data_IF_157748632196
#
_entry.id   IF_157748632196
#
_cell.length_a   1.000
_cell.length_b   1.000
_cell.length_c   1.000
_cell.angle_alpha   90.00
_cell.angle_beta   90.00
_cell.angle_gamma   90.00
#
_symmetry.space_group_name_H-M   'P 1'
#
loop_
_entity.id
_entity.type
_entity.pdbx_description
1 polymer ?
#
# COMPACT_ATOMS: atom_id res chain seq x y z
N UNK A 1 8.41 -4.11 1.92
CA UNK A 1 8.96 -4.94 3.04
C UNK A 1 9.98 -6.39 2.06
N UNK A 2 9.11 -6.86 1.39
CA UNK A 2 9.83 -8.10 0.65
C UNK A 2 10.84 -7.60 -0.41
N UNK A 3 10.46 -6.28 -1.06
CA UNK A 3 11.43 -6.20 -1.95
C UNK A 3 12.53 -5.61 -1.31
N UNK A 4 12.37 -4.99 -0.35
CA UNK A 4 14.26 -3.70 0.47
C UNK A 4 14.11 -4.89 1.43
N UNK A 5 13.87 -5.29 1.84
CA UNK A 5 14.07 -6.31 3.40
C UNK A 5 13.72 -7.87 3.12
N UNK A 6 13.58 -8.11 2.27
CA UNK A 6 13.39 -9.76 1.56
C UNK A 6 12.20 -10.65 3.10
N UNK A 7 11.57 -9.43 3.39
CA UNK A 7 10.88 -10.16 4.49
C UNK A 7 9.76 -10.94 3.60
N UNK A 8 9.19 -11.89 4.61
CA UNK A 8 8.36 -12.87 3.85
C UNK A 8 6.66 -12.38 4.45
N UNK A 9 6.70 -11.28 5.19
CA UNK A 9 5.19 -11.55 5.75
C UNK A 9 5.75 -9.38 6.09
N UNK A 10 4.45 -8.78 5.79
CA UNK A 10 4.32 -7.24 5.87
C UNK A 10 4.24 -7.31 7.41
N UNK A 11 4.08 -7.84 7.91
CA UNK A 11 3.49 -8.03 9.68
C UNK A 11 5.48 -7.69 9.86
N UNK A 12 6.29 -8.12 9.88
CA UNK A 12 7.64 -7.79 10.03
C UNK A 12 7.73 -5.90 9.44
N UNK A 13 7.18 -4.96 9.70
CA UNK A 13 7.64 -3.70 9.23
C UNK A 13 6.94 -2.94 10.46
N UNK A 14 8.16 -2.53 11.24
CA UNK A 14 7.64 -2.12 12.77
C UNK A 14 7.12 -0.76 12.11
N UNK A 15 7.07 0.11 12.98
CA UNK A 15 5.86 1.60 13.01
C UNK A 15 7.72 2.63 12.69
N UNK A 16 8.58 2.42 13.18
CA UNK A 16 9.72 3.30 13.21
C UNK A 16 10.45 2.83 11.78
N UNK A 17 10.61 1.64 11.09
CA UNK A 17 10.46 1.89 10.09
C UNK A 17 9.64 2.22 8.85
N UNK A 18 8.36 2.54 9.14
CA UNK A 18 7.41 2.51 8.65
C UNK A 18 6.92 4.41 8.25
N UNK A 19 7.85 4.94 9.22
CA UNK A 19 7.92 6.46 10.23
C UNK A 19 9.17 6.79 9.02
N UNK A 20 10.02 6.36 9.18
CA UNK A 20 11.70 6.76 8.30
C UNK A 20 11.28 6.65 6.67
N UNK A 21 10.52 5.67 6.39
CA UNK A 21 10.61 5.40 4.50
C UNK A 21 9.46 7.00 4.46
N UNK A 22 7.91 7.01 5.54
CA UNK A 22 6.83 7.71 5.47
C UNK A 22 8.07 9.10 4.56
N UNK A 23 8.77 9.38 5.63
CA UNK A 23 9.54 10.79 5.97
C UNK A 23 10.57 11.11 4.59
N UNK A 24 11.04 9.91 4.05
CA UNK A 24 11.87 10.22 2.28
C UNK A 24 10.78 10.34 1.75
N UNK A 25 9.20 9.83 1.68
CA UNK A 25 8.30 9.80 0.60
C UNK A 25 8.13 10.90 0.60
N UNK A 26 7.53 12.04 2.08
CA UNK A 26 7.36 13.09 2.12
C UNK A 26 7.84 14.35 1.15
N UNK A 27 9.31 13.97 1.41
CA UNK A 27 10.56 14.86 0.75
C UNK A 27 9.63 14.99 -0.85
N UNK A 28 9.60 13.67 -1.38
CA UNK A 28 9.05 13.88 -2.68
C UNK A 28 7.34 14.48 -2.99
N UNK A 29 6.82 14.15 -2.52
CA UNK A 29 5.28 14.15 -2.69
C UNK A 29 5.29 15.71 -2.47
N UNK A 30 4.70 16.68 -3.32
CA UNK A 30 4.37 18.48 -3.45
C UNK A 30 2.84 18.21 -3.39
N UNK A 31 2.01 17.74 -4.06
CA UNK A 31 0.71 17.77 -4.67
C UNK A 31 -0.48 17.13 -4.15
N UNK A 32 -0.01 15.33 -4.55
CA UNK A 32 -0.63 14.36 -3.70
C UNK A 32 -1.22 14.30 -2.72
N UNK A 33 -2.47 14.07 -2.43
CA UNK A 33 -2.41 13.23 -0.70
C UNK A 33 -1.72 12.12 -0.43
N UNK A 34 -0.94 12.24 1.15
CA UNK A 34 -0.23 11.07 1.08
C UNK A 34 -0.92 10.52 2.47
N UNK A 35 -1.02 8.92 2.41
CA UNK A 35 -1.68 8.03 3.52
C UNK A 35 -0.56 7.47 3.85
N UNK A 36 -0.81 7.33 4.93
CA UNK A 36 0.50 6.45 5.71
C UNK A 36 -0.42 5.01 6.19
N UNK A 37 0.28 3.40 5.54
CA UNK A 37 -0.30 2.46 6.18
C UNK A 37 -0.10 2.25 7.79
N UNK A 38 -1.04 2.15 8.96
CA UNK A 38 -0.71 1.87 9.79
C UNK A 38 0.13 0.41 10.05
N UNK A 39 1.21 -0.35 10.14
CA UNK A 39 1.82 -1.65 10.36
C UNK A 39 1.13 -2.59 11.27
N UNK A 40 0.87 -3.95 11.18
CA UNK A 40 0.43 -4.53 11.83
C UNK A 40 0.87 -4.77 13.88
N UNK A 41 0.13 -4.75 14.24
CA UNK A 41 0.09 -4.91 15.91
C UNK A 41 0.48 -2.95 16.17
N UNK A 42 0.01 -2.16 15.63
CA UNK A 42 0.38 -0.75 15.98
C UNK A 42 -1.11 -0.23 16.54
N UNK A 43 -2.36 -1.01 15.92
CA UNK A 43 -3.70 -0.38 16.20
C UNK A 43 -4.63 -1.76 17.02
N UNK A 44 -4.25 -2.13 17.98
CA UNK A 44 -4.80 -3.47 18.47
C UNK A 44 -5.83 -2.98 19.65
N UNK A 45 -5.86 -1.71 20.11
CA UNK A 45 -6.91 -0.91 20.44
C UNK A 45 -6.93 0.35 20.69
N UNK A 46 -8.30 1.38 20.45
CA UNK A 46 -8.45 2.66 20.08
C UNK A 46 -7.43 3.92 21.09
N UNK A 47 -6.72 3.02 22.15
CA UNK A 47 -5.94 4.07 22.60
C UNK A 47 -3.90 4.26 22.23
N UNK A 48 -4.04 2.69 22.20
CA UNK A 48 -2.70 2.55 20.70
C UNK A 48 -2.92 3.28 19.46
N UNK A 49 -3.95 3.13 18.63
CA UNK A 49 -4.12 3.15 17.47
C UNK A 49 -4.15 4.96 17.44
N UNK A 50 -4.47 5.83 17.97
CA UNK A 50 -4.62 7.19 18.57
C UNK A 50 -3.20 7.45 18.72
N UNK A 51 -2.39 6.97 19.49
CA UNK A 51 -0.89 7.31 19.88
C UNK A 51 0.14 7.22 19.06
N UNK A 52 -0.39 6.09 17.97
CA UNK A 52 0.52 5.80 16.78
C UNK A 52 0.52 6.49 15.41
N UNK A 53 -0.88 7.11 15.21
CA UNK A 53 -1.76 7.77 14.56
C UNK A 53 -0.89 9.05 14.34
N UNK A 54 -1.31 9.95 15.61
CA UNK A 54 -1.01 11.07 16.03
C UNK A 54 0.70 10.87 15.77
N UNK A 55 1.13 9.94 16.11
CA UNK A 55 2.88 9.85 15.89
C UNK A 55 3.25 10.18 14.26
N UNK A 56 2.64 9.20 13.71
CA UNK A 56 2.98 9.02 12.34
C UNK A 56 2.49 10.56 11.60
N UNK A 57 1.29 11.36 12.13
CA UNK A 57 0.94 12.34 11.06
C UNK A 57 2.12 13.54 11.70
N UNK A 58 2.69 13.37 13.03
CA UNK A 58 3.79 14.72 13.44
C UNK A 58 4.72 14.23 12.74
N UNK A 59 5.27 13.03 12.45
CA UNK A 59 6.18 12.94 12.20
C UNK A 59 6.64 13.04 10.63
N UNK A 60 5.67 12.36 9.79
CA UNK A 60 6.00 12.83 8.54
C UNK A 60 5.31 13.85 7.44
N UNK A 61 4.60 14.12 8.32
CA UNK A 61 2.91 15.07 8.01
C UNK A 61 2.62 14.14 6.48
N UNK A 62 1.91 13.39 6.71
CA UNK A 62 1.30 12.47 6.10
C UNK A 62 -0.06 13.21 5.93
N UNK A 63 -0.74 13.22 5.12
CA UNK A 63 -2.59 13.74 5.52
C UNK A 63 -3.66 12.88 6.18
N UNK A 64 -3.45 11.43 5.63
CA UNK A 64 -4.36 10.58 6.83
C UNK A 64 -3.24 9.24 6.29
N UNK A 65 -4.03 8.34 7.54
CA UNK A 65 -3.52 6.85 8.07
C UNK A 65 -4.44 5.85 7.30
N UNK A 66 -3.87 4.80 6.85
CA UNK A 66 -4.66 3.97 6.18
C UNK A 66 -4.69 2.40 7.74
N UNK A 67 -5.90 1.60 7.36
CA UNK A 67 -5.94 0.65 8.62
C UNK A 67 -6.66 -0.71 8.02
N UNK A 68 -6.53 -1.65 7.74
CA UNK A 68 -7.19 -3.09 7.57
C UNK A 68 -8.10 -3.49 8.24
N UNK A 69 -9.30 -3.78 7.72
CA UNK A 69 -10.75 -4.40 8.31
C UNK A 69 -11.76 -3.21 8.17
N UNK A 70 -13.01 -4.18 8.85
CA UNK A 70 -13.99 -3.71 8.36
C UNK A 70 -14.81 -3.22 10.08
N UNK A 71 -15.68 -4.26 10.50
CA UNK A 71 -16.41 -4.32 11.69
C UNK A 71 -15.68 -4.06 12.77
N UNK A 72 -14.87 -5.08 12.54
CA UNK A 72 -13.36 -5.52 13.64
C UNK A 72 -12.95 -4.27 14.56
N UNK A 73 -12.49 -3.30 13.58
CA UNK A 73 -11.98 -2.06 13.47
C UNK A 73 -12.41 -0.68 13.97
N UNK A 74 -14.67 -1.32 14.50
CA UNK A 74 -15.20 0.03 14.40
C UNK A 74 -14.59 1.04 15.09
N UNK A 75 -14.29 0.52 16.70
CA UNK A 75 -14.39 1.63 17.75
C UNK A 75 -12.85 2.00 17.16
N UNK A 76 -12.02 1.53 16.57
CA UNK A 76 -10.40 2.35 16.38
C UNK A 76 -10.56 3.11 15.39
N UNK A 77 -11.39 3.08 14.34
CA UNK A 77 -11.77 4.02 13.28
C UNK A 77 -12.68 5.08 13.86
N UNK A 78 -13.34 5.17 14.63
CA UNK A 78 -14.64 5.93 15.30
C UNK A 78 -13.53 6.72 16.24
N UNK A 79 -12.71 6.12 17.02
CA UNK A 79 -11.76 7.04 17.79
C UNK A 79 -10.89 8.03 16.79
N UNK A 80 -10.14 7.35 15.96
CA UNK A 80 -9.87 8.50 15.06
C UNK A 80 -10.26 9.26 14.37
N UNK A 81 -10.92 9.35 13.99
CA UNK A 81 -12.37 10.02 13.33
C UNK A 81 -12.89 11.02 14.11
N UNK A 82 -13.59 10.54 16.05
CA UNK A 82 -13.33 11.55 16.56
C UNK A 82 -12.18 12.75 16.83
N UNK A 83 -10.73 12.02 16.92
CA UNK A 83 -9.78 12.53 17.05
C UNK A 83 -9.71 13.66 15.77
N UNK A 84 -10.22 13.57 14.39
CA UNK A 84 -10.08 14.43 13.30
C UNK A 84 -8.49 14.51 12.89
N UNK A 85 -8.31 12.92 12.62
CA UNK A 85 -7.20 11.72 11.97
C UNK A 85 -8.13 11.61 10.69
N UNK A 86 -8.14 11.72 9.67
CA UNK A 86 -8.44 11.42 8.28
C UNK A 86 -7.97 9.87 8.31
N UNK A 87 -8.82 8.58 7.91
CA UNK A 87 -8.49 7.68 7.73
C UNK A 87 -9.52 6.95 6.23
N UNK A 88 -8.36 6.19 6.05
CA UNK A 88 -8.76 5.34 4.56
C UNK A 88 -9.10 3.50 4.92
N UNK A 89 -9.90 2.73 4.78
CA UNK A 89 -10.65 2.22 5.20
C UNK A 89 -9.46 1.05 4.30
N UNK A 90 -9.52 -0.17 4.11
CA UNK A 90 -9.22 -1.53 3.57
C UNK A 90 -9.94 -2.64 3.43
N UNK A 91 -10.43 -2.86 2.58
CA UNK A 91 -11.13 -4.40 2.44
C UNK A 91 -11.26 -5.42 1.96
N UNK A 92 -11.34 -6.59 1.76
CA UNK A 92 -10.92 -7.85 1.11
C UNK A 92 -9.57 -8.29 1.80
N UNK A 93 -8.85 -9.01 0.58
CA UNK A 93 -7.59 -9.59 1.50
C UNK A 93 -7.14 -8.37 2.23
N UNK A 94 -6.69 -8.55 3.59
CA UNK A 94 -5.81 -7.94 4.05
C UNK A 94 -4.67 -8.41 4.88
N UNK A 95 -3.54 -8.08 4.09
CA UNK A 95 -2.19 -8.72 4.31
C UNK A 95 -1.49 -8.42 5.58
N UNK A 96 -1.96 -7.60 6.38
CA UNK A 96 -1.08 -7.73 7.51
C UNK A 96 -1.87 -9.12 8.02
N UNK A 97 -3.55 -9.51 8.39
CA UNK A 97 -3.67 -10.51 9.01
C UNK A 97 -4.21 -12.02 8.00
N UNK A 98 -4.07 -11.87 6.48
CA UNK A 98 -4.51 -13.14 5.52
C UNK A 98 -3.41 -14.05 5.72
N UNK A 99 -3.84 -15.62 6.01
CA UNK A 99 -3.07 -16.53 5.66
C UNK A 99 -2.63 -17.13 4.26
N UNK A 100 -3.88 -16.71 3.45
CA UNK A 100 -3.84 -16.98 1.90
C UNK A 100 -4.28 -15.66 1.28
N UNK A 101 -3.68 -15.46 0.22
CA UNK A 101 -4.37 -14.23 -0.47
C UNK A 101 -5.54 -14.60 -1.86
N UNK A 102 -6.31 -15.07 -1.19
CA UNK A 102 -7.14 -16.05 -2.34
C UNK A 102 -8.26 -14.64 -2.51
N UNK A 103 -8.60 -14.55 -3.38
CA UNK A 103 -10.16 -13.25 -3.31
C UNK A 103 -11.11 -13.49 -2.66
N UNK A 104 -11.40 -12.81 -2.55
CA UNK A 104 -12.57 -12.15 -1.34
C UNK A 104 -14.08 -12.00 -2.18
N UNK A 105 -15.53 -12.25 -1.28
CA UNK A 105 -16.84 -12.22 -2.08
C UNK A 105 -17.12 -13.15 -2.90
N UNK A 106 -16.76 -14.20 -3.21
CA UNK A 106 -16.95 -15.34 -4.13
C UNK A 106 -18.14 -16.28 -2.95
N UNK A 107 -18.04 -15.66 -1.82
CA UNK A 107 -19.70 -16.98 -1.48
C UNK A 107 -20.60 -15.65 -1.03
N UNK A 108 -21.40 -15.85 -0.21
CA UNK A 108 -22.57 -15.33 -0.58
C UNK A 108 -22.24 -14.54 0.81
N UNK A 109 -21.68 -15.27 1.75
CA UNK A 109 -21.53 -14.51 3.19
C UNK A 109 -20.64 -13.66 3.51
N UNK A 110 -19.48 -13.65 2.40
CA UNK A 110 -18.25 -13.08 2.39
C UNK A 110 -18.44 -11.71 1.32
N UNK A 111 -19.47 -11.42 0.35
CA UNK A 111 -20.25 -10.26 -0.26
C UNK A 111 -20.89 -9.75 0.88
N UNK A 112 -21.83 -10.22 1.54
CA UNK A 112 -22.62 -10.00 1.96
C UNK A 112 -21.77 -9.06 3.60
N UNK A 113 -20.84 -9.33 4.23
CA UNK A 113 -19.71 -8.88 5.04
C UNK A 113 -19.52 -7.86 4.23
N UNK A 114 -18.94 -7.93 3.45
CA UNK A 114 -17.93 -6.78 2.38
C UNK A 114 -19.23 -5.94 2.13
N UNK A 115 -19.80 -5.53 1.36
CA UNK A 115 -21.05 -4.49 1.51
C UNK A 115 -21.83 -3.66 2.66
N UNK A 116 -21.62 -4.63 3.71
CA UNK A 116 -21.99 -4.20 5.54
C UNK A 116 -20.99 -3.39 6.12
N UNK A 117 -19.47 -4.07 5.58
CA UNK A 117 -18.15 -3.35 6.11
C UNK A 117 -18.47 -1.84 5.55
N UNK A 118 -18.45 -1.52 3.93
CA UNK A 118 -17.99 -0.80 3.55
C UNK A 118 -18.73 0.34 3.70
N UNK A 119 -20.31 0.05 3.99
CA UNK A 119 -21.08 0.75 4.53
C UNK A 119 -20.64 1.54 5.85
N UNK A 120 -20.50 0.50 6.61
CA UNK A 120 -19.85 0.78 8.19
C UNK A 120 -18.59 1.62 8.26
N UNK A 121 -17.86 1.28 7.61
CA UNK A 121 -16.11 2.51 7.31
C UNK A 121 -17.22 4.00 6.86
N UNK A 122 -18.07 4.02 5.64
CA UNK A 122 -18.55 5.41 5.39
C UNK A 122 -19.20 6.03 6.41
N UNK A 123 -20.12 5.11 7.18
CA UNK A 123 -20.65 6.16 8.16
C UNK A 123 -20.16 6.49 9.42
N UNK A 124 -18.95 5.57 9.52
CA UNK A 124 -17.98 6.03 10.50
C UNK A 124 -17.30 7.58 10.10
N UNK A 125 -17.28 8.06 8.46
CA UNK A 125 -16.72 9.07 8.00
C UNK A 125 -15.17 8.46 7.30
N UNK A 126 -14.98 7.34 7.01
CA UNK A 126 -13.73 7.68 6.41
C UNK A 126 -13.51 7.93 5.12
N UNK A 127 -12.31 8.43 4.68
CA UNK A 127 -12.72 9.25 3.16
C UNK A 127 -12.87 8.33 1.83
N UNK A 128 -12.24 7.46 2.02
CA UNK A 128 -12.05 6.24 0.75
C UNK A 128 -11.84 4.91 1.29
N UNK A 129 -11.95 4.20 0.66
CA UNK A 129 -11.84 2.70 1.03
C UNK A 129 -11.11 2.01 -0.13
N UNK A 130 -10.09 1.21 0.26
CA UNK A 130 -8.99 0.55 -0.67
C UNK A 130 -9.76 -0.80 -0.87
N UNK A 131 -9.87 -1.80 -2.29
CA UNK A 131 -10.43 -2.94 -2.11
C UNK A 131 -9.86 -4.22 -2.56
N UNK A 132 -9.13 -5.03 -2.21
CA UNK A 132 -7.93 -5.79 -2.39
C UNK A 132 -8.39 -7.15 -2.94
N UNK A 133 -8.17 -7.42 -3.88
CA UNK A 133 -8.91 -8.64 -4.14
C UNK A 133 -10.06 -9.21 -3.64
N UNK A 134 -11.07 -8.64 -3.84
CA UNK A 134 -12.34 -8.23 -3.93
C UNK A 134 -12.72 -8.60 -5.57
N UNK A 135 -13.95 -10.06 -5.09
CA UNK A 135 -14.28 -10.12 -6.82
C UNK A 135 -14.72 -8.97 -7.77
N UNK A 136 -14.83 -9.11 -8.61
CA UNK A 136 -15.00 -7.25 -9.48
C UNK A 136 -16.86 -7.71 -10.08
N UNK A 137 -17.65 -7.91 -9.90
CA UNK A 137 -18.82 -7.73 -9.52
C UNK A 137 -19.09 -7.34 -7.94
N UNK A 138 -18.52 -8.02 -7.01
CA UNK A 138 -19.03 -7.37 -5.50
C UNK A 138 -18.43 -5.78 -5.74
N UNK A 139 -16.96 -5.70 -5.84
CA UNK A 139 -16.16 -4.62 -5.98
C UNK A 139 -17.06 -3.22 -7.11
N UNK A 140 -17.66 -3.38 -7.84
CA UNK A 140 -18.12 -2.84 -8.66
C UNK A 140 -19.75 -2.27 -7.78
N UNK A 141 -20.16 -3.20 -7.21
CA UNK A 141 -21.70 -2.88 -5.81
C UNK A 141 -20.92 -2.63 -4.82
N UNK A 142 -20.56 -2.66 -4.30
CA UNK A 142 -19.49 -1.63 -3.61
C UNK A 142 -19.37 -0.36 -3.90
N UNK A 143 -18.75 0.18 -4.63
CA UNK A 143 -18.75 1.39 -5.30
C UNK A 143 -20.26 2.25 -5.68
N UNK A 144 -20.82 1.17 -6.44
CA UNK A 144 -22.04 1.94 -6.50
C UNK A 144 -23.06 2.29 -5.27
N UNK A 145 -22.87 1.33 -4.52
CA UNK A 145 -23.48 1.64 -2.97
C UNK A 145 -23.08 2.84 -1.76
N UNK A 146 -21.74 3.04 -2.10
CA UNK A 146 -20.96 4.24 -1.46
C UNK A 146 -21.01 5.19 -2.05
N UNK A 147 -20.77 6.60 -1.29
CA UNK A 147 -20.59 7.46 -2.01
C UNK A 147 -19.12 8.29 -1.67
N UNK A 148 -18.29 7.30 -1.00
CA UNK A 148 -16.40 7.87 -0.65
C UNK A 148 -16.23 7.10 -1.91
N UNK A 149 -14.91 7.52 -2.48
CA UNK A 149 -14.02 6.52 -3.79
C UNK A 149 -13.71 5.71 -2.82
N UNK A 150 -13.59 4.56 -3.99
CA UNK A 150 -13.18 3.28 -3.63
C UNK A 150 -11.60 3.20 -4.82
N UNK A 151 -10.94 2.37 -4.13
CA UNK A 151 -9.59 2.41 -4.74
C UNK A 151 -8.96 0.84 -5.15
N UNK A 152 -9.07 0.35 -6.18
CA UNK A 152 -9.10 -1.20 -6.64
C UNK A 152 -7.24 -1.72 -6.56
N UNK A 153 -7.06 -2.57 -5.89
CA UNK A 153 -5.84 -3.54 -6.29
C UNK A 153 -6.38 -4.91 -6.36
N UNK A 154 -6.45 -5.51 -7.71
CA UNK A 154 -6.83 -6.64 -8.19
C UNK A 154 -8.69 -7.09 -7.44
N UNK A 155 -9.23 -5.96 -8.23
CA UNK A 155 -10.69 -6.12 -7.49
C UNK A 155 -11.57 -5.94 -9.28
N UNK A 156 -11.65 -4.45 -9.63
CA UNK A 156 -12.68 -3.91 -10.46
C UNK A 156 -12.33 -2.57 -10.89
N UNK A 157 -12.31 -2.95 -12.52
CA UNK A 157 -12.46 -1.59 -13.15
C UNK A 157 -13.13 -0.58 -13.12
N UNK A 158 -14.17 -0.88 -12.54
CA UNK A 158 -15.15 0.15 -11.93
C UNK A 158 -14.94 0.69 -10.56
N UNK A 159 -13.97 0.55 -9.67
CA UNK A 159 -13.26 1.08 -8.90
C UNK A 159 -13.32 2.86 -9.46
N UNK A 160 -13.65 3.65 -8.30
CA UNK A 160 -13.10 5.22 -9.05
C UNK A 160 -11.76 5.29 -8.97
N UNK A 161 -10.90 4.57 -8.54
CA UNK A 161 -9.58 4.42 -8.52
C UNK A 161 -8.90 3.35 -8.68
N UNK A 162 -7.55 3.09 -8.96
CA UNK A 162 -6.73 1.85 -9.12
C UNK A 162 -5.00 2.54 -8.38
N UNK A 163 -4.81 1.47 -7.36
CA UNK A 163 -3.40 1.61 -6.89
C UNK A 163 -2.75 0.05 -7.45
N UNK A 164 -0.78 0.35 -7.79
CA UNK A 164 -0.24 -0.89 -7.92
C UNK A 164 0.82 -0.89 -6.67
N UNK A 165 1.58 -1.53 -6.47
CA UNK A 165 2.73 -1.01 -5.56
C UNK A 165 4.08 -1.05 -6.76
N UNK A 166 4.69 0.08 -6.63
CA UNK A 166 5.73 0.51 -7.40
C UNK A 166 6.62 -0.36 -7.97
N UNK A 167 7.28 -1.63 -6.41
CA UNK A 167 7.78 -2.40 -7.67
C UNK A 167 7.51 -3.39 -8.22
N UNK A 168 5.94 -3.86 -8.28
CA UNK A 168 5.48 -4.49 -8.99
C UNK A 168 5.56 -3.76 -10.48
N UNK A 169 4.72 -2.64 -10.58
CA UNK A 169 4.33 -1.69 -11.72
C UNK A 169 5.59 -1.85 -12.78
N UNK A 170 6.85 -1.34 -11.60
CA UNK A 170 8.21 -1.21 -12.73
C UNK A 170 8.89 -2.38 -12.92
N UNK A 171 8.16 -3.53 -12.42
CA UNK A 171 9.15 -4.90 -12.07
C UNK A 171 10.20 -5.04 -12.26
N UNK A 172 10.41 -4.77 -10.52
CA UNK A 172 11.73 -4.41 -9.70
C UNK A 172 11.05 -6.34 -8.70
N UNK A 173 9.73 -6.39 -8.12
CA UNK A 173 9.42 -7.32 -7.91
C UNK A 173 9.53 -9.14 -8.79
N UNK A 174 10.03 -9.67 -8.43
CA UNK A 174 10.01 -11.32 -8.86
C UNK A 174 8.80 -11.77 -9.25
N UNK A 175 8.24 -12.02 -8.03
CA UNK A 175 7.16 -12.17 -7.03
C UNK A 175 5.55 -12.58 -8.78
N UNK A 176 5.28 -12.97 -9.06
CA UNK A 176 3.92 -13.55 -9.95
C UNK A 176 2.71 -13.09 -9.56
N UNK A 177 1.89 -11.96 -9.59
CA UNK A 177 0.69 -12.13 -8.32
C UNK A 177 -0.37 -11.78 -9.88
N UNK A 178 -1.49 -12.48 -9.94
CA UNK A 178 -2.19 -12.02 -11.64
C UNK A 178 -2.72 -11.18 -11.34
N UNK A 179 -3.17 -9.95 -10.53
CA UNK A 179 -3.50 -9.14 -11.13
C UNK A 179 -2.54 -8.19 -11.21
N UNK A 180 -1.40 -7.91 -11.15
CA UNK A 180 -0.45 -7.21 -11.68
C UNK A 180 0.46 -7.38 -12.55
N UNK A 181 -0.14 -6.23 -13.43
CA UNK A 181 0.69 -5.62 -14.83
C UNK A 181 2.03 -5.06 -14.59
N UNK A 182 2.83 -5.29 -15.20
CA UNK A 182 4.51 -4.78 -15.01
C UNK A 182 4.35 -3.56 -16.62
N UNK A 183 4.61 -2.80 -16.12
CA UNK A 183 4.70 -1.72 -17.44
C UNK A 183 5.76 -1.55 -17.94
N UNK A 184 6.63 -1.88 -17.17
CA UNK A 184 8.29 -1.88 -17.84
C UNK A 184 8.82 -3.35 -16.69
N UNK A 185 10.04 -3.55 -16.92
CA UNK A 185 10.90 -4.12 -16.76
C UNK A 185 12.59 -3.73 -16.43
N UNK A 186 12.33 -3.19 -15.16
CA UNK A 186 13.74 -2.60 -14.39
C UNK A 186 14.38 -3.03 -13.88
N UNK A 187 14.53 -4.50 -13.45
CA UNK A 187 15.34 -5.69 -12.94
C UNK A 187 16.25 -6.33 -14.46
N UNK A 188 15.43 -5.99 -15.70
CA UNK A 188 16.23 -6.62 -16.86
C UNK A 188 17.33 -5.46 -17.35
N UNK A 189 16.98 -4.06 -17.04
CA UNK A 189 17.78 -3.17 -17.57
C UNK A 189 19.01 -2.87 -16.57
N UNK A 190 18.63 -2.97 -15.23
CA UNK A 190 19.61 -2.46 -13.97
C UNK A 190 20.76 -4.24 -14.20
N UNK A 191 20.31 -5.43 -14.59
CA UNK A 191 20.70 -6.47 -15.25
C UNK A 191 22.06 -6.02 -16.33
N UNK A 192 21.37 -5.37 -17.21
CA UNK A 192 22.23 -4.90 -18.78
C UNK A 192 23.01 -3.92 -18.41
N UNK A 193 22.81 -2.82 -17.44
CA UNK A 193 23.63 -1.98 -17.07
C UNK A 193 25.34 -2.27 -16.35
N UNK A 194 24.87 -3.28 -15.17
CA UNK A 194 25.82 -3.58 -14.42
C UNK A 194 26.56 -4.66 -15.08
N UNK A 195 26.37 -5.30 -16.47
CA UNK A 195 27.25 -6.62 -16.93
C UNK A 195 27.59 -5.35 -17.96
N UNK A 196 26.89 -4.66 -18.42
CA UNK A 196 28.16 -3.92 -19.35
C UNK A 196 29.47 -3.11 -18.79
N UNK A 197 28.58 -2.86 -17.24
CA UNK A 197 29.65 -1.92 -16.66
C UNK A 197 30.80 -2.71 -16.21
N UNK A 198 30.90 -4.27 -15.71
CA UNK A 198 31.52 -5.09 -15.31
C UNK A 198 32.53 -5.64 -16.65
N UNK A 199 32.41 -5.16 -17.97
CA UNK A 199 32.94 -6.07 -19.24
C UNK A 199 33.57 -4.58 -19.37
N UNK A 200 33.32 -3.39 -19.31
CA UNK A 200 33.99 -2.56 -20.08
C UNK A 200 35.39 -2.13 -18.57
N UNK A 201 34.92 -2.44 -17.65
CA UNK A 201 36.14 -2.19 -16.57
C UNK A 201 36.95 -3.30 -16.51
N UNK A 202 36.48 -4.53 -17.11
CA UNK A 202 37.06 -5.72 -17.16
C UNK A 202 38.40 -5.71 -18.46
N UNK A 203 37.85 -4.75 -19.09
CA UNK A 203 38.65 -4.86 -20.63
C UNK A 203 39.16 -2.91 -20.67
N UNK A 204 38.85 -2.26 -19.43
CA UNK A 204 40.44 -1.32 -19.30
C UNK A 204 39.62 -0.42 -20.04
N UNK A 205 37.85 -0.20 -20.92
CA UNK A 205 37.34 0.53 -21.38
C UNK A 205 36.30 1.65 -20.42
N UNK A 206 36.43 1.63 -19.05
CA UNK A 206 36.15 1.98 -18.33
C UNK A 206 37.27 2.40 -16.77
N UNK A 207 37.48 3.51 -16.50
CA UNK A 207 37.10 5.00 -16.61
C UNK A 207 37.61 5.80 -18.19
N UNK A 208 37.18 6.16 -18.91
CA UNK A 208 37.78 7.08 -20.41
C UNK A 208 38.27 8.70 -19.66
N UNK A 209 38.87 8.57 -19.93
CA UNK A 209 39.64 10.12 -20.18
C UNK A 209 38.54 11.31 -19.00
N UNK A 210 37.48 11.50 -19.58
CA UNK A 210 36.31 12.19 -19.98
C UNK A 210 35.89 11.36 -18.03
N UNK A 211 35.71 10.14 -17.25
CA UNK A 211 35.66 9.68 -16.55
C UNK A 211 37.05 9.82 -15.48
N UNK A 212 38.07 10.78 -15.36
CA UNK A 212 39.11 10.58 -14.24
C UNK A 212 39.82 11.55 -14.17
N UNK A 213 40.19 11.97 -13.43
CA UNK A 213 40.88 13.23 -13.17
C UNK A 213 42.58 13.35 -13.29
N UNK A 214 42.79 14.27 -13.88
CA UNK A 214 44.11 14.61 -14.53
C UNK A 214 44.77 15.88 -13.27
N UNK A 215 46.01 15.39 -12.71
CA UNK A 215 46.59 16.87 -11.99
C UNK A 215 47.67 17.38 -13.66
#
# INVERSE_FOLDING_TARGET
>A
GSVLYNYKSTRSVSLAVMIEHSKSVRMGVKKSLMVVDMPHNTYRNSSEALKNAKMIISKTKCDAVKLEGGKKIYHIVKTLIKNKIPVMGHLGVLPQSAKNFKAKGKKIAERNNLLKDSKILEELGVFSIVLECVESSVAKEITKTIKIPTIGIGASVHCDGQVLVTDDLIGLNPIKVRFVKKYTNITKQINAAIIKFKNEVKNKRFPKKMNSYYI
#
